data_IF_989312175146
#
_entry.id   IF_989312175146
#
_cell.length_a   1.000
_cell.length_b   1.000
_cell.length_c   1.000
_cell.angle_alpha   90.00
_cell.angle_beta   90.00
_cell.angle_gamma   90.00
#
_symmetry.space_group_name_H-M   'P 1'
#
loop_
_entity.id
_entity.type
_entity.pdbx_description
1 polymer ?
#
# COMPACT_ATOMS: atom_id res chain seq x y z
N UNK A 1 18.18 -6.48 13.56
CA UNK A 1 16.74 -5.03 13.15
C UNK A 1 17.62 -3.95 13.44
N UNK A 2 17.13 -2.46 12.97
CA UNK A 2 18.01 -1.07 13.28
C UNK A 2 16.57 -0.68 14.12
N UNK A 3 17.20 -0.46 15.21
CA UNK A 3 15.96 0.37 16.21
C UNK A 3 15.37 1.42 16.27
N UNK A 4 16.47 2.13 16.15
CA UNK A 4 16.09 3.91 15.85
C UNK A 4 14.77 3.86 14.29
N UNK A 5 15.16 2.94 13.17
CA UNK A 5 13.98 2.63 12.40
C UNK A 5 12.80 1.87 12.76
N UNK A 6 12.95 1.72 13.80
CA UNK A 6 11.86 0.64 14.35
C UNK A 6 11.02 1.47 14.95
N UNK A 7 11.58 2.44 16.10
CA UNK A 7 10.87 3.51 16.82
C UNK A 7 10.06 4.65 15.67
N UNK A 8 11.17 5.23 14.83
CA UNK A 8 10.93 5.96 13.73
C UNK A 8 8.91 5.53 12.82
N UNK A 9 8.36 4.07 13.33
CA UNK A 9 7.74 3.30 12.66
C UNK A 9 6.48 3.38 13.96
N UNK A 10 6.67 3.15 14.83
CA UNK A 10 6.38 2.91 16.20
C UNK A 10 5.36 4.20 16.30
N UNK A 11 6.54 5.06 16.53
CA UNK A 11 6.44 6.80 16.42
C UNK A 11 4.77 7.34 15.40
N UNK A 12 5.20 6.68 13.95
CA UNK A 12 4.53 7.00 12.63
C UNK A 12 2.81 6.34 13.20
N UNK A 13 3.14 5.16 13.56
CA UNK A 13 2.01 4.44 13.74
C UNK A 13 1.08 4.32 14.89
N UNK A 14 1.83 5.16 16.31
CA UNK A 14 0.87 5.46 17.75
C UNK A 14 1.55 3.90 18.34
N UNK A 15 1.99 2.57 17.93
CA UNK A 15 1.77 1.79 18.96
C UNK A 15 2.58 0.77 18.67
N UNK A 16 3.43 -0.27 19.00
CA UNK A 16 3.98 -1.27 18.57
C UNK A 16 2.86 -2.61 18.55
N UNK A 17 2.77 -3.48 17.60
CA UNK A 17 1.97 -4.46 16.85
C UNK A 17 2.74 -5.37 16.26
N UNK A 18 2.14 -6.79 16.15
CA UNK A 18 3.00 -7.88 15.09
C UNK A 18 2.66 -7.60 13.79
N UNK A 19 1.17 -6.55 13.67
CA UNK A 19 1.18 -5.83 12.02
C UNK A 19 1.91 -5.35 11.44
N UNK A 20 2.24 -4.60 12.55
CA UNK A 20 4.20 -3.56 12.26
C UNK A 20 4.53 -3.87 11.70
N UNK A 21 5.36 -5.23 12.56
CA UNK A 21 6.52 -5.67 12.51
C UNK A 21 6.66 -6.50 11.17
N UNK A 22 5.38 -7.58 10.71
CA UNK A 22 5.20 -7.94 9.11
C UNK A 22 5.66 -6.45 8.36
N UNK A 23 5.05 -5.10 7.94
CA UNK A 23 5.41 -4.34 7.27
C UNK A 23 6.86 -4.13 7.80
N UNK A 24 7.34 -3.68 8.63
CA UNK A 24 8.82 -3.19 8.47
C UNK A 24 9.79 -3.98 7.92
N UNK A 25 9.72 -5.27 8.34
CA UNK A 25 10.09 -6.47 7.83
C UNK A 25 10.33 -6.49 6.46
N UNK A 26 8.91 -6.17 5.17
CA UNK A 26 8.66 -5.88 4.30
C UNK A 26 9.46 -4.88 3.61
N UNK A 27 9.12 -3.68 4.27
CA UNK A 27 10.12 -2.80 3.98
C UNK A 27 11.17 -2.72 3.48
N UNK A 28 11.80 -3.19 4.74
CA UNK A 28 13.47 -2.98 4.77
C UNK A 28 14.03 -4.50 4.08
N UNK A 29 13.34 -5.26 3.86
CA UNK A 29 13.78 -6.14 2.94
C UNK A 29 13.49 -6.14 1.12
N UNK A 30 12.36 -5.32 1.13
CA UNK A 30 12.60 -4.39 -0.22
C UNK A 30 13.55 -3.51 -0.51
N UNK A 31 13.46 -2.72 0.29
CA UNK A 31 15.00 -1.82 0.29
C UNK A 31 16.46 -2.12 0.28
N UNK A 32 16.51 -3.61 0.65
CA UNK A 32 18.03 -4.50 0.36
C UNK A 32 17.85 -5.24 -1.57
N UNK A 33 16.62 -5.95 -1.08
CA UNK A 33 16.34 -6.59 -2.81
C UNK A 33 16.57 -5.73 -3.96
N UNK A 34 15.87 -4.47 -3.53
CA UNK A 34 15.66 -3.35 -5.32
C UNK A 34 17.07 -2.34 -5.41
N UNK A 35 17.70 -2.49 -4.15
CA UNK A 35 18.89 -1.54 -3.68
C UNK A 35 18.21 -0.01 -4.11
N UNK A 36 17.28 0.06 -3.64
CA UNK A 36 16.48 0.98 -2.93
C UNK A 36 16.40 1.95 -2.07
N UNK A 37 16.11 3.49 -2.02
CA UNK A 37 15.69 4.19 -0.80
C UNK A 37 14.70 4.49 -0.53
N UNK A 38 14.12 5.91 0.05
CA UNK A 38 13.19 6.57 0.11
C UNK A 38 12.42 7.18 -1.40
N UNK A 39 11.76 6.74 -1.69
CA UNK A 39 11.45 7.39 -2.95
C UNK A 39 11.06 8.98 -2.64
N UNK A 40 11.69 10.02 -3.52
CA UNK A 40 11.08 11.65 -3.49
C UNK A 40 9.90 11.84 -3.86
N UNK A 41 9.43 11.13 -5.09
CA UNK A 41 8.01 11.09 -5.52
C UNK A 41 7.28 10.15 -5.76
N UNK A 42 6.99 9.20 -7.07
CA UNK A 42 6.23 8.22 -7.67
C UNK A 42 7.45 7.25 -8.30
N UNK A 43 8.72 7.34 -7.79
CA UNK A 43 9.54 6.22 -8.22
C UNK A 43 9.66 4.90 -7.62
N UNK A 44 9.48 4.75 -6.28
CA UNK A 44 9.14 3.74 -5.83
C UNK A 44 7.34 3.74 -5.17
N UNK A 45 7.40 2.53 -5.92
CA UNK A 45 5.66 2.42 -5.54
C UNK A 45 5.79 0.76 -4.96
N UNK A 46 4.69 0.97 -4.09
CA UNK A 46 4.06 -0.24 -2.85
C UNK A 46 2.90 -0.22 -3.44
N UNK A 47 2.22 -1.33 -3.98
CA UNK A 47 1.00 -2.34 -4.30
C UNK A 47 0.72 -2.92 -3.34
N UNK A 48 -0.03 -2.80 -2.23
CA UNK A 48 -0.09 -3.53 -1.14
C UNK A 48 -1.57 -4.26 -1.08
N UNK A 49 -1.38 -5.22 -1.03
CA UNK A 49 -3.20 -6.41 -1.14
C UNK A 49 -3.94 -6.34 0.03
N UNK A 50 -3.27 -5.45 1.49
CA UNK A 50 -4.42 -5.51 2.53
C UNK A 50 -4.00 -4.22 3.19
N UNK A 51 -5.09 -3.82 4.10
CA UNK A 51 -5.25 -2.49 4.45
C UNK A 51 -5.12 -2.32 6.02
N UNK A 52 -3.75 -3.32 6.48
CA UNK A 52 -3.51 -3.28 8.35
C UNK A 52 -2.27 -2.92 8.58
N UNK A 53 -1.77 -2.98 9.73
CA UNK A 53 -1.06 -1.70 10.40
C UNK A 53 0.40 -1.98 9.40
N UNK A 54 0.83 -3.00 8.71
CA UNK A 54 2.14 -2.42 8.37
C UNK A 54 2.47 -1.99 6.98
N UNK A 55 1.37 -1.62 6.15
CA UNK A 55 1.04 -0.60 5.42
C UNK A 55 1.72 0.78 5.81
N UNK A 56 1.51 1.15 6.82
CA UNK A 56 2.06 2.19 8.10
C UNK A 56 3.56 2.00 7.91
N UNK A 57 4.32 1.28 8.55
CA UNK A 57 5.83 0.60 7.96
C UNK A 57 6.53 1.50 6.43
N UNK A 58 5.55 0.21 5.71
CA UNK A 58 6.04 0.64 4.25
C UNK A 58 5.98 2.41 3.73
N UNK A 59 5.48 2.83 3.89
CA UNK A 59 4.96 4.47 3.97
C UNK A 59 6.06 5.50 5.01
N UNK A 60 6.28 4.58 6.31
CA UNK A 60 7.65 5.58 6.96
C UNK A 60 8.79 5.25 5.94
N UNK A 61 9.20 4.03 5.93
CA UNK A 61 10.55 3.51 5.68
C UNK A 61 10.56 3.33 4.13
N UNK A 62 9.85 3.59 3.03
CA UNK A 62 9.97 3.97 1.59
C UNK A 62 9.08 4.90 0.88
N UNK A 63 8.92 6.18 1.73
CA UNK A 63 7.93 6.98 1.58
C UNK A 63 6.87 6.50 0.27
N UNK A 64 6.10 5.70 0.41
CA UNK A 64 5.40 5.06 -0.53
C UNK A 64 3.97 5.66 -0.07
N UNK A 65 3.50 6.31 -0.66
CA UNK A 65 2.26 7.12 0.35
C UNK A 65 1.06 7.46 -0.39
N UNK A 66 -0.32 7.49 0.25
CA UNK A 66 -1.45 7.89 -0.75
C UNK A 66 -1.32 8.87 -1.59
N UNK A 67 -1.04 10.20 -0.44
CA UNK A 67 -1.01 11.44 -1.15
C UNK A 67 0.18 11.48 -2.34
N UNK A 68 1.34 10.71 -2.23
CA UNK A 68 2.35 11.03 -3.36
C UNK A 68 1.36 9.86 -4.71
N UNK A 69 0.70 9.30 -4.04
CA UNK A 69 0.08 8.17 -5.33
C UNK A 69 0.80 7.44 -5.52
N UNK A 70 2.01 6.92 -4.78
CA UNK A 70 2.74 6.05 -5.23
C UNK A 70 2.48 4.33 -3.94
N UNK A 71 1.20 4.69 -3.40
CA UNK A 71 0.73 3.32 -2.38
C UNK A 71 -0.09 3.32 -3.06
N UNK A 72 -0.44 2.11 -3.52
CA UNK A 72 -2.00 1.71 -4.49
C UNK A 72 -2.49 0.32 -3.87
N UNK A 73 -3.92 0.22 -3.34
CA UNK A 73 -4.44 -0.61 -2.87
C UNK A 73 -5.19 -1.27 -3.46
N UNK A 74 -4.38 -3.03 -3.72
CA UNK A 74 -5.08 -3.74 -4.60
C UNK A 74 -6.39 -5.01 -3.45
N UNK A 75 -7.13 -4.47 -3.11
CA UNK A 75 -7.87 -5.29 -1.68
C UNK A 75 -8.09 -6.64 -1.89
N UNK A 76 -7.25 -7.75 -2.22
CA UNK A 76 -7.45 -9.14 -1.89
C UNK A 76 -7.39 -9.80 -0.84
N UNK A 77 -7.59 -9.07 0.04
CA UNK A 77 -7.14 -9.61 1.59
C UNK A 77 -5.67 -10.21 1.46
N UNK A 78 -4.74 -10.51 0.99
CA UNK A 78 -3.76 -10.69 1.55
C UNK A 78 -2.72 -10.13 2.21
N UNK A 79 -1.70 -11.09 2.89
CA UNK A 79 -1.11 -10.32 3.56
C UNK A 79 0.30 -10.18 2.88
N UNK A 80 -0.02 -9.25 1.96
CA UNK A 80 1.37 -8.83 0.70
C UNK A 80 1.18 -7.92 0.37
N UNK A 81 2.76 -7.16 -0.13
CA UNK A 81 3.42 -5.75 -0.49
C UNK A 81 4.11 -6.33 -1.77
N UNK A 82 3.96 -5.89 -3.17
CA UNK A 82 4.43 -5.07 -4.10
C UNK A 82 5.07 -4.21 -4.39
N UNK A 83 6.61 -4.76 -4.26
CA UNK A 83 7.69 -3.17 -4.43
C UNK A 83 7.77 -3.15 -5.74
N UNK A 84 8.04 -1.66 -6.11
CA UNK A 84 8.28 -1.65 -7.62
C UNK A 84 9.01 -0.63 -7.67
N UNK A 85 10.49 -0.49 -8.76
CA UNK A 85 10.88 0.70 -8.81
C UNK A 85 11.08 0.71 -10.35
N UNK A 86 10.43 2.71 -10.89
CA UNK A 86 10.09 2.48 -11.72
C UNK A 86 11.50 3.19 -12.19
N UNK A 87 12.57 3.29 -12.07
CA UNK A 87 14.06 3.61 -12.59
C UNK A 87 14.52 2.35 -13.22
N UNK A 88 14.52 1.45 -12.78
CA UNK A 88 15.25 0.12 -13.04
C UNK A 88 14.22 -0.84 -13.36
N UNK A 89 13.09 -0.59 -13.25
CA UNK A 89 12.09 -1.73 -13.79
C UNK A 89 12.11 -2.76 -12.72
N UNK A 90 12.95 -3.05 -11.69
CA UNK A 90 13.17 -4.32 -10.68
C UNK A 90 11.75 -4.19 -9.69
N UNK A 91 11.27 -5.40 -9.82
CA UNK A 91 10.07 -5.42 -8.99
C UNK A 91 10.10 -6.79 -8.06
N UNK A 92 9.44 -6.72 -6.52
CA UNK A 92 9.53 -7.63 -6.17
C UNK A 92 8.27 -8.12 -5.26
N UNK A 93 7.65 -9.21 -4.75
CA UNK A 93 6.17 -9.35 -3.67
C UNK A 93 6.57 -10.16 -2.66
N UNK A 94 6.39 -9.64 -1.52
CA UNK A 94 6.28 -10.54 -0.13
C UNK A 94 5.08 -10.81 0.04
N UNK A 95 4.87 -11.91 0.26
CA UNK A 95 3.49 -12.40 1.28
C UNK A 95 3.63 -13.11 2.09
N UNK A 96 3.30 -12.83 3.47
CA UNK A 96 3.59 -13.61 4.50
C UNK A 96 2.57 -15.06 4.79
N UNK A 97 3.83 -15.75 4.67
CA UNK A 97 3.24 -17.26 5.41
C UNK A 97 2.43 -17.75 6.48
N UNK A 98 1.67 -18.83 6.48
CA UNK A 98 0.83 -19.21 7.30
C UNK A 98 1.88 -19.25 8.33
N UNK A 99 1.48 -18.91 9.79
CA UNK A 99 2.03 -19.70 11.07
C UNK A 99 2.12 -20.57 11.14
N UNK A 100 2.63 -21.49 11.59
CA UNK A 100 2.62 -23.25 11.76
C UNK A 100 1.89 -23.83 13.55
N UNK A 101 2.54 -22.54 14.29
CA UNK A 101 2.52 -23.11 15.95
C UNK A 101 1.69 -21.58 16.14
N UNK A 102 0.59 -22.34 17.23
CA UNK A 102 0.29 -20.94 18.29
C UNK A 102 1.25 -20.33 18.73
N UNK A 103 1.43 -18.93 18.81
CA UNK A 103 1.47 -18.18 19.22
C UNK A 103 0.94 -17.30 19.74
N UNK A 104 1.47 -16.58 21.09
CA UNK A 104 0.55 -15.29 21.71
C UNK A 104 0.87 -13.55 20.96
N UNK A 105 0.46 -12.56 21.64
CA UNK A 105 0.82 -11.27 20.57
C UNK A 105 2.63 -11.26 20.17
N UNK A 106 3.31 -11.27 21.82
CA UNK A 106 4.42 -10.69 21.79
C UNK A 106 5.46 -11.95 21.34
N UNK A 107 5.32 -12.70 21.56
CA UNK A 107 6.10 -13.79 20.83
C UNK A 107 5.65 -14.22 19.53
N UNK A 108 4.80 -13.75 18.84
CA UNK A 108 4.51 -13.41 17.05
C UNK A 108 4.91 -11.99 17.03
N UNK A 109 5.44 -11.31 17.68
CA UNK A 109 6.09 -9.73 17.06
C UNK A 109 7.34 -9.90 16.92
N UNK A 110 8.16 -10.55 18.19
CA UNK A 110 9.44 -11.26 18.14
C UNK A 110 9.93 -11.78 17.11
N UNK A 111 9.20 -13.21 17.32
CA UNK A 111 9.44 -13.74 16.03
C UNK A 111 9.89 -13.39 14.95
N UNK A 112 8.34 -12.72 14.12
CA UNK A 112 8.90 -11.51 12.48
C UNK A 112 9.36 -10.72 12.78
N UNK A 113 10.06 -10.16 14.10
CA UNK A 113 11.40 -8.96 13.71
C UNK A 113 12.88 -9.60 13.66
N UNK A 114 12.54 -11.64 14.51
CA UNK A 114 13.96 -11.80 14.82
C UNK A 114 14.44 -12.47 14.10
N UNK A 115 12.91 -13.63 13.22
CA UNK A 115 13.36 -14.52 12.47
C UNK A 115 13.97 -14.70 11.14
N UNK A 116 14.71 -15.70 10.36
CA UNK A 116 15.18 -15.10 8.96
C UNK A 116 14.27 -15.08 7.92
N UNK A 117 14.27 -14.22 7.08
CA UNK A 117 12.95 -13.58 6.28
C UNK A 117 12.58 -14.51 5.00
N UNK A 118 13.21 -15.59 4.70
CA UNK A 118 12.42 -16.82 3.83
C UNK A 118 11.61 -17.30 5.16
N UNK A 119 12.28 -17.14 5.97
CA UNK A 119 10.68 -18.44 7.26
C UNK A 119 9.27 -17.50 7.28
N UNK A 120 9.05 -15.56 7.34
CA UNK A 120 8.18 -15.18 7.36
C UNK A 120 7.61 -15.46 6.48
N UNK A 121 8.17 -14.90 5.40
CA UNK A 121 7.93 -14.62 4.03
C UNK A 121 8.09 -15.52 2.26
N UNK A 122 6.98 -15.69 1.69
CA UNK A 122 7.12 -16.16 -0.02
C UNK A 122 7.39 -15.01 -0.27
N UNK A 123 8.98 -14.72 -0.92
CA UNK A 123 9.39 -14.33 -1.93
C UNK A 123 8.79 -14.56 -3.79
N UNK A 124 8.37 -13.55 -4.74
CA UNK A 124 7.96 -14.02 -5.73
C UNK A 124 8.07 -12.78 -6.61
N UNK A 125 7.35 -12.69 -7.69
CA UNK A 125 7.00 -11.78 -8.51
C UNK A 125 6.02 -11.48 -9.18
N UNK A 126 5.39 -9.90 -8.89
CA UNK A 126 4.26 -9.42 -8.88
C UNK A 126 3.60 -9.98 -10.35
N UNK A 127 2.64 -10.79 -10.43
CA UNK A 127 2.09 -11.09 -11.99
C UNK A 127 0.96 -10.11 -12.44
N UNK A 128 1.08 -8.87 -12.53
CA UNK A 128 0.26 -7.75 -12.92
C UNK A 128 1.31 -6.55 -13.00
N UNK A 129 0.94 -5.88 -14.19
CA UNK A 129 2.27 -4.35 -14.07
C UNK A 129 1.83 -3.48 -13.49
N UNK A 130 2.81 -2.75 -13.21
CA UNK A 130 2.91 -1.36 -12.40
C UNK A 130 1.93 -0.19 -13.06
N UNK A 131 1.14 0.26 -12.22
CA UNK A 131 -0.07 1.20 -12.49
C UNK A 131 0.90 2.15 -13.59
N UNK A 132 -0.11 3.10 -14.17
CA UNK A 132 0.49 4.62 -14.35
C UNK A 132 1.11 5.62 -13.24
N UNK A 133 1.80 6.73 -13.49
CA UNK A 133 2.08 7.61 -12.81
C UNK A 133 0.72 8.47 -12.61
N UNK A 134 0.32 9.09 -11.02
CA UNK A 134 -0.93 10.03 -11.03
C UNK A 134 -0.87 11.13 -11.82
N UNK A 135 -2.20 11.32 -12.58
CA UNK A 135 -2.33 12.27 -13.33
C UNK A 135 -3.20 13.33 -12.47
N UNK A 136 -2.76 14.88 -12.73
CA UNK A 136 -3.56 15.93 -12.54
C UNK A 136 -4.74 15.87 -13.36
N UNK A 137 -5.83 15.86 -12.72
CA UNK A 137 -7.38 16.04 -13.58
C UNK A 137 -7.54 17.27 -12.98
N UNK A 138 -8.82 17.58 -14.22
CA UNK A 138 -9.51 18.94 -14.32
C UNK A 138 -10.70 18.59 -13.36
N UNK A 139 -10.68 20.17 -12.43
CA UNK A 139 -11.56 20.37 -11.54
C UNK A 139 -12.92 20.50 -12.01
N UNK A 140 -13.93 19.76 -11.78
CA UNK A 140 -15.22 19.47 -12.66
C UNK A 140 -16.78 19.61 -11.42
N UNK A 141 -17.15 21.13 -11.15
CA UNK A 141 -17.86 21.20 -9.93
C UNK A 141 -19.02 20.29 -10.35
N UNK A 142 -20.10 19.57 -9.67
CA UNK A 142 -21.21 18.67 -9.56
C UNK A 142 -22.33 19.64 -9.63
N UNK A 143 -23.26 19.59 -10.32
CA UNK A 143 -24.70 20.21 -10.27
C UNK A 143 -25.71 20.08 -9.83
N UNK A 144 -25.18 19.37 -8.91
CA UNK A 144 -26.14 18.66 -7.73
C UNK A 144 -26.12 19.53 -6.58
N UNK A 145 -24.81 19.19 -5.68
CA UNK A 145 -24.41 19.51 -4.35
C UNK A 145 -23.48 20.81 -4.68
N UNK A 146 -22.83 20.96 -5.91
CA UNK A 146 -21.73 22.18 -6.07
C UNK A 146 -20.48 21.86 -6.12
N UNK A 147 -20.08 20.81 -5.22
CA UNK A 147 -18.62 20.80 -4.96
C UNK A 147 -18.10 20.30 -6.20
N UNK A 148 -16.69 20.37 -6.30
CA UNK A 148 -15.78 20.11 -6.45
C UNK A 148 -15.11 18.49 -6.87
N UNK A 149 -15.36 18.18 -7.95
CA UNK A 149 -14.63 16.32 -8.15
C UNK A 149 -13.72 16.03 -9.31
N UNK A 150 -12.57 15.93 -9.04
CA UNK A 150 -11.48 15.23 -10.46
C UNK A 150 -12.82 14.64 -11.44
N UNK A 151 -11.88 15.40 -12.66
CA UNK A 151 -12.83 15.10 -14.28
C UNK A 151 -12.83 13.63 -13.96
N UNK A 152 -12.14 12.59 -13.58
CA UNK A 152 -12.17 11.19 -14.11
C UNK A 152 -12.86 10.10 -12.92
N UNK A 153 -13.57 11.16 -11.83
CA UNK A 153 -14.69 10.90 -10.59
C UNK A 153 -16.06 11.51 -11.26
N UNK A 154 -16.22 12.19 -12.50
CA UNK A 154 -17.52 12.65 -12.89
C UNK A 154 -18.42 11.68 -13.37
N UNK A 155 -19.44 11.56 -13.00
CA UNK A 155 -20.68 10.59 -14.08
C UNK A 155 -21.56 11.69 -14.95
N UNK A 156 -22.44 11.42 -15.97
CA UNK A 156 -23.43 12.24 -16.92
C UNK A 156 -24.88 11.66 -16.06
N UNK A 157 -25.13 11.78 -15.29
CA UNK A 157 -26.68 11.69 -14.93
C UNK A 157 -27.85 12.77 -15.65
N UNK A 158 -28.68 11.84 -16.20
CA UNK A 158 -29.62 13.10 -16.90
C UNK A 158 -29.32 14.62 -17.50
N UNK A 159 -27.99 13.92 -18.47
CA UNK A 159 -27.79 15.51 -19.15
C UNK A 159 -26.76 16.11 -17.91
N UNK A 160 -26.87 16.36 -16.85
CA UNK A 160 -25.79 16.77 -15.67
C UNK A 160 -24.44 15.90 -15.40
N UNK A 161 -23.55 17.01 -14.90
CA UNK A 161 -21.83 16.41 -14.35
C UNK A 161 -22.35 16.35 -12.91
N UNK A 162 -22.44 15.34 -12.37
CA UNK A 162 -22.68 14.37 -11.04
C UNK A 162 -21.60 13.84 -10.37
N UNK A 163 -20.81 14.32 -9.33
CA UNK A 163 -19.72 13.70 -8.54
C UNK A 163 -20.53 12.30 -7.87
N UNK A 164 -19.60 11.11 -7.77
CA UNK A 164 -19.85 10.21 -7.08
C UNK A 164 -21.04 9.67 -6.25
N UNK A 165 -20.91 10.78 -5.04
CA UNK A 165 -22.06 10.56 -4.09
C UNK A 165 -23.33 11.22 -4.47
N UNK A 166 -23.66 11.98 -5.80
CA UNK A 166 -24.81 12.68 -5.93
C UNK A 166 -25.33 11.47 -7.13
N UNK A 167 -24.16 10.69 -7.62
CA UNK A 167 -24.85 9.95 -9.01
C UNK A 167 -25.54 8.50 -8.07
N UNK A 168 -26.82 8.57 -8.97
CA UNK A 168 -27.77 7.04 -9.12
C UNK A 168 -26.95 6.31 -10.01
N UNK A 169 -26.60 5.18 -9.88
CA UNK A 169 -26.53 3.98 -10.67
C UNK A 169 -27.92 3.65 -10.95
N UNK A 170 -27.98 2.99 -11.83
CA UNK A 170 -29.30 2.42 -12.60
C UNK A 170 -28.75 1.11 -12.94
N UNK A 171 -28.63 0.29 -12.14
CA UNK A 171 -28.68 -1.59 -12.45
C UNK A 171 -29.94 -1.56 -12.60
N UNK A 172 -30.65 -2.67 -13.43
CA UNK A 172 -31.14 -3.98 -13.70
C UNK A 172 -30.67 -5.25 -13.97
N UNK A 173 -30.11 -5.63 -12.98
CA UNK A 173 -29.40 -6.76 -12.66
C UNK A 173 -29.25 -8.02 -14.08
N UNK A 174 -28.01 -7.53 -14.50
CA UNK A 174 -27.60 -8.31 -15.48
C UNK A 174 -26.75 -9.11 -15.37
#
# INVERSE_FOLDING_TARGET
MNIDLWKKCVEFHGHECPGLAIGYRAAVAASEYLEIGKSDDEDIVCITENDACGVDAVQRILSCTIGKGNLIYRGTGKMAFSFFDRNSGKKVRFCLKAFKEPMDRDERQKYILDAPFEEIFSVGIPKYDLPERARIFNSIKCEICGENAPEHKIRLMDGKKVCLDCFKDYSREW
#
